data_IF_481864026084
#
_entry.id   IF_481864026084
#
_cell.length_a   1.000
_cell.length_b   1.000
_cell.length_c   1.000
_cell.angle_alpha   90.00
_cell.angle_beta   90.00
_cell.angle_gamma   90.00
#
_symmetry.space_group_name_H-M   'P 1'
#
loop_
_entity.id
_entity.type
_entity.pdbx_description
1 polymer ?
#
# COMPACT_ATOMS: atom_id res chain seq x y z
N UNK A 1 -7.90 10.89 -2.81
CA UNK A 1 -8.55 9.39 -3.48
C UNK A 1 -8.41 8.25 -1.95
N UNK A 2 -9.37 7.60 -1.64
CA UNK A 2 -9.45 6.79 -0.84
C UNK A 2 -8.77 5.64 -1.27
N UNK A 3 -7.48 4.92 -0.66
CA UNK A 3 -7.24 3.61 -1.21
C UNK A 3 -7.45 2.72 0.10
N UNK A 4 -7.25 1.33 -0.59
CA UNK A 4 -6.93 0.32 0.78
C UNK A 4 -6.63 -0.58 0.69
N UNK A 5 -5.53 -1.30 1.85
CA UNK A 5 -4.78 -2.11 1.39
C UNK A 5 -4.21 -2.79 2.40
N UNK A 6 -4.00 -4.25 2.64
CA UNK A 6 -2.83 -5.43 3.51
C UNK A 6 -1.96 -5.08 4.02
N UNK A 7 -1.48 -4.75 5.11
CA UNK A 7 -0.17 -4.53 5.58
C UNK A 7 -0.49 -5.87 6.84
N UNK A 8 1.57 -6.35 6.23
CA UNK A 8 1.82 -7.47 6.84
C UNK A 8 3.08 -7.38 7.48
N UNK A 9 3.64 -6.06 7.67
CA UNK A 9 5.23 -5.88 7.63
C UNK A 9 5.07 -5.61 9.54
N UNK A 10 6.51 -5.25 9.91
CA UNK A 10 7.53 -5.05 10.75
C UNK A 10 6.43 -4.08 12.23
N UNK A 11 6.48 -3.20 11.33
CA UNK A 11 5.56 -1.95 12.18
C UNK A 11 4.64 -1.16 11.68
N UNK A 12 3.67 -1.61 11.75
CA UNK A 12 2.04 -0.89 11.56
C UNK A 12 2.09 0.64 11.94
N UNK A 13 2.77 1.08 13.67
CA UNK A 13 2.97 1.80 13.69
C UNK A 13 3.36 2.76 12.47
N UNK A 14 4.61 2.57 12.28
CA UNK A 14 5.15 3.45 11.00
C UNK A 14 4.28 3.80 9.73
N UNK A 15 3.55 2.80 9.15
CA UNK A 15 3.10 3.11 8.08
C UNK A 15 1.72 4.25 8.55
N UNK A 16 1.23 4.04 9.72
CA UNK A 16 0.15 5.08 10.72
C UNK A 16 0.64 6.42 10.44
N UNK A 17 2.09 6.35 10.91
CA UNK A 17 2.95 7.69 11.35
C UNK A 17 3.41 8.25 9.55
N UNK A 18 3.47 7.99 8.96
CA UNK A 18 3.82 8.25 7.30
C UNK A 18 1.98 8.77 6.98
N UNK A 19 0.99 7.97 6.82
CA UNK A 19 -0.17 8.31 6.37
C UNK A 19 -0.99 8.65 7.35
N UNK A 20 -1.11 9.52 7.54
CA UNK A 20 -1.82 10.61 9.29
C UNK A 20 -3.31 10.16 8.96
N UNK A 21 -3.93 10.09 7.35
CA UNK A 21 -5.51 9.86 7.57
C UNK A 21 -5.71 8.39 7.74
N UNK A 22 -4.62 7.64 7.71
CA UNK A 22 -4.59 5.89 7.63
C UNK A 22 -5.39 5.44 8.82
N UNK A 23 -6.67 4.45 8.73
CA UNK A 23 -7.13 3.80 10.11
C UNK A 23 -7.11 2.42 9.27
N UNK A 24 -6.98 1.74 10.92
CA UNK A 24 -7.01 -0.07 10.86
C UNK A 24 -8.43 -0.39 10.54
N UNK A 25 -9.04 -1.29 9.85
CA UNK A 25 -10.33 -1.20 9.53
C UNK A 25 -10.83 -2.73 9.80
N UNK A 26 -9.67 -3.33 10.23
CA UNK A 26 -9.69 -5.15 9.99
C UNK A 26 -8.41 -5.28 10.69
N UNK A 27 -8.55 -6.37 11.79
CA UNK A 27 -7.02 -6.96 11.82
C UNK A 27 -6.87 -8.41 11.71
N UNK A 28 -6.23 -9.56 11.23
CA UNK A 28 -6.30 -10.86 11.11
C UNK A 28 -5.15 -11.36 11.73
N UNK A 29 -4.50 -11.73 12.42
CA UNK A 29 -3.51 -12.22 13.10
C UNK A 29 -2.16 -10.89 12.96
N UNK A 30 -1.52 -11.05 11.91
CA UNK A 30 -0.10 -10.39 11.86
C UNK A 30 -0.52 -9.21 10.88
N UNK A 31 -1.97 -9.77 10.02
CA UNK A 31 -2.25 -8.72 8.78
C UNK A 31 -3.18 -7.65 9.49
N UNK A 32 -3.30 -6.60 8.94
CA UNK A 32 -3.95 -5.32 8.43
C UNK A 32 -4.44 -5.28 7.92
N UNK A 33 -6.03 -4.61 7.73
CA UNK A 33 -6.65 -4.09 6.30
C UNK A 33 -6.42 -2.46 6.78
N UNK A 34 -5.90 -1.53 6.45
CA UNK A 34 -5.97 -0.08 6.22
C UNK A 34 -6.44 0.32 5.14
N UNK A 35 -7.18 1.71 5.39
CA UNK A 35 -7.58 2.60 4.63
C UNK A 35 -6.97 3.94 4.92
N UNK A 36 -6.80 4.81 3.98
CA UNK A 36 -6.85 5.85 3.96
C UNK A 36 -6.90 7.03 2.80
N UNK A 37 -7.27 8.30 3.23
CA UNK A 37 -7.21 9.45 1.82
C UNK A 37 -5.68 10.01 1.95
N UNK A 38 -5.39 9.90 0.55
CA UNK A 38 -4.00 10.20 -0.21
C UNK A 38 -4.23 10.87 -1.62
N UNK A 39 -3.26 11.74 -1.66
CA UNK A 39 -3.08 12.52 -2.56
C UNK A 39 -2.10 11.60 -4.26
N UNK A 40 -3.48 10.72 -5.28
CA UNK A 40 -2.78 10.48 -6.01
C UNK A 40 -1.35 10.79 -6.60
N UNK A 41 -0.94 9.85 -7.00
CA UNK A 41 0.47 9.87 -8.01
C UNK A 41 1.36 9.34 -7.38
N UNK A 42 2.79 9.43 -8.36
CA UNK A 42 3.85 8.97 -8.47
C UNK A 42 4.54 8.14 -6.35
N UNK A 43 4.34 9.44 -5.60
CA UNK A 43 4.61 9.42 -4.48
C UNK A 43 4.24 8.13 -3.64
N UNK A 44 2.60 7.91 -3.79
CA UNK A 44 2.26 6.84 -2.90
C UNK A 44 2.64 5.58 -3.64
N UNK A 45 2.71 5.43 -4.93
CA UNK A 45 3.00 4.09 -5.80
C UNK A 45 4.16 3.95 -5.56
N UNK A 46 5.38 4.48 -5.17
CA UNK A 46 6.45 4.37 -4.72
C UNK A 46 6.39 3.92 -3.23
N UNK A 47 5.76 4.97 -2.24
CA UNK A 47 5.82 4.39 -0.82
C UNK A 47 5.11 2.76 -1.20
N UNK A 48 4.28 2.38 -1.51
CA UNK A 48 3.75 1.13 -1.61
C UNK A 48 4.49 0.49 -2.03
N UNK A 49 5.26 0.53 -3.08
CA UNK A 49 6.34 -1.06 -3.53
C UNK A 49 7.42 -0.60 -2.78
N UNK A 50 7.94 0.42 -2.03
CA UNK A 50 8.94 0.52 -0.79
C UNK A 50 8.38 -0.49 0.42
N UNK A 51 7.84 -0.75 0.47
CA UNK A 51 7.26 -1.78 1.92
C UNK A 51 7.11 -3.47 1.39
N UNK A 52 7.52 -3.42 -0.07
CA UNK A 52 7.66 -4.86 -1.27
C UNK A 52 6.44 -5.66 -0.68
N UNK A 53 6.88 -7.01 -0.30
CA UNK A 53 5.61 -7.89 0.04
C UNK A 53 5.07 -7.91 0.57
N UNK A 54 5.03 -6.65 1.86
CA UNK A 54 4.41 -6.87 2.98
C UNK A 54 3.06 -5.46 3.09
N UNK A 55 2.79 -5.04 1.74
CA UNK A 55 2.14 -4.38 1.77
C UNK A 55 1.22 -4.94 -0.10
N UNK A 56 -0.04 -5.17 0.22
CA UNK A 56 -0.84 -6.32 -1.38
C UNK A 56 -2.11 -4.72 -1.14
N UNK A 57 -1.96 -3.76 -2.25
CA UNK A 57 -3.42 -2.82 -2.33
C UNK A 57 -4.40 -3.87 -2.72
N UNK A 58 -5.49 -3.42 -2.47
CA UNK A 58 -7.24 -3.57 -2.48
C UNK A 58 -7.70 -2.99 -3.63
N UNK A 59 -7.96 -2.00 -2.92
CA UNK A 59 -8.33 -0.53 -4.21
C UNK A 59 -7.70 0.67 -3.90
N UNK A 60 -8.37 1.50 -4.73
CA UNK A 60 -9.26 1.11 -6.07
C UNK A 60 -8.44 0.58 -7.04
N UNK A 61 -9.24 -0.34 -8.32
CA UNK A 61 -8.70 -0.54 -9.07
C UNK A 61 -7.39 0.16 -9.88
N UNK A 62 -7.67 1.10 -10.05
CA UNK A 62 -6.47 2.26 -11.05
C UNK A 62 -5.32 1.85 -10.34
N UNK A 63 -5.36 1.75 -8.85
CA UNK A 63 -4.14 2.19 -7.84
C UNK A 63 -3.11 0.78 -8.21
N UNK A 64 -3.85 -0.76 -7.94
CA UNK A 64 -3.90 -2.02 -8.19
C UNK A 64 -3.35 -2.26 -9.69
N UNK A 65 -3.93 -1.42 -10.90
CA UNK A 65 -3.51 -1.76 -11.99
C UNK A 65 -2.35 -0.79 -12.30
N UNK A 66 -1.68 0.45 -11.15
CA UNK A 66 -0.66 1.35 -11.49
C UNK A 66 0.51 0.57 -10.71
N UNK A 67 0.39 -0.06 -9.52
CA UNK A 67 1.08 -1.05 -9.25
C UNK A 67 2.08 -2.03 -9.85
N UNK A 68 0.80 -2.64 -10.70
CA UNK A 68 1.11 -4.30 -11.55
C UNK A 68 2.11 -3.56 -12.86
N UNK A 69 1.96 -2.20 -13.30
CA UNK A 69 2.74 -2.12 -14.21
C UNK A 69 4.10 -1.63 -13.89
N UNK A 70 4.36 -1.11 -12.69
CA UNK A 70 5.10 -0.85 -11.99
C UNK A 70 5.90 -1.91 -11.59
N UNK A 71 5.64 -3.02 -11.02
CA UNK A 71 6.28 -3.95 -10.67
C UNK A 71 6.75 -5.22 -12.09
N UNK A 72 6.22 -5.05 -13.23
CA UNK A 72 6.10 -5.36 -14.28
C UNK A 72 7.44 -4.92 -14.91
N UNK A 73 7.82 -3.65 -14.98
CA UNK A 73 8.63 -2.57 -15.37
C UNK A 73 9.67 -3.16 -14.15
N UNK A 74 10.02 -3.36 -12.95
CA UNK A 74 10.71 -3.62 -11.81
C UNK A 74 11.27 -4.95 -12.83
N UNK A 75 10.44 -5.87 -12.95
CA UNK A 75 10.42 -7.21 -13.17
C UNK A 75 11.96 -7.39 -14.32
N UNK A 76 11.76 -6.57 -15.18
CA UNK A 76 12.27 -6.16 -16.27
C UNK A 76 13.28 -6.35 -16.65
N UNK A 77 14.23 -5.74 -15.23
CA UNK A 77 15.61 -5.25 -15.24
C UNK A 77 16.34 -6.48 -14.37
N UNK A 78 15.84 -7.63 -13.69
CA UNK A 78 16.24 -8.89 -13.28
C UNK A 78 15.85 -10.25 -14.31
#
# INVERSE_FOLDING_TARGET
MRITFEFSGLSLQAVLDRLPTAKVIEQNGTKSVITAEVNYGRGIIMYLLSQGSWVKVLEPKPLVEDMLAEIKIMRNYY
#
